data_IF_592619141012
#
_entry.id   IF_592619141012
#
_cell.length_a   1.000
_cell.length_b   1.000
_cell.length_c   1.000
_cell.angle_alpha   90.00
_cell.angle_beta   90.00
_cell.angle_gamma   90.00
#
_symmetry.space_group_name_H-M   'P 1'
#
loop_
_entity.id
_entity.type
_entity.pdbx_description
1 polymer ?
#
# COMPACT_ATOMS: atom_id res chain seq x y z
N UNK A 1 0.93 26.46 -6.70
CA UNK A 1 1.67 27.36 -5.67
C UNK A 1 1.20 27.92 -4.41
N UNK A 2 -0.12 28.53 -4.00
CA UNK A 2 -0.91 28.60 -3.34
C UNK A 2 -1.63 26.84 -2.29
N UNK A 3 -2.09 26.17 -3.20
CA UNK A 3 -2.42 24.84 -3.02
C UNK A 3 -0.77 24.46 -2.43
N UNK A 4 0.26 24.37 -3.07
CA UNK A 4 1.08 23.50 -2.39
C UNK A 4 1.84 24.43 -1.30
N UNK A 5 1.54 25.57 -0.92
CA UNK A 5 2.14 25.56 0.33
C UNK A 5 1.16 25.42 1.33
N UNK A 6 -0.62 25.34 1.23
CA UNK A 6 -1.40 24.90 2.26
C UNK A 6 -1.14 23.48 2.60
N UNK A 7 -0.96 22.72 1.26
CA UNK A 7 -0.41 21.04 1.48
C UNK A 7 0.79 20.85 2.73
N UNK A 8 2.06 22.12 2.65
CA UNK A 8 3.47 21.92 3.64
C UNK A 8 3.15 21.56 5.23
N UNK A 9 3.46 20.35 5.54
CA UNK A 9 3.76 19.87 6.39
C UNK A 9 4.50 20.92 7.38
N UNK A 10 3.34 21.82 8.57
CA UNK A 10 3.87 23.04 9.34
C UNK A 10 3.16 22.07 10.65
N UNK A 11 4.89 22.56 11.91
CA UNK A 11 6.13 22.13 11.58
C UNK A 11 6.80 20.91 10.82
N UNK A 12 7.63 21.18 10.34
CA UNK A 12 8.18 20.08 9.50
C UNK A 12 8.63 18.65 10.71
N UNK A 13 8.24 17.42 10.26
CA UNK A 13 8.16 16.22 10.53
C UNK A 13 9.62 15.84 11.07
N UNK A 14 10.12 15.29 11.81
CA UNK A 14 11.78 14.81 11.67
C UNK A 14 12.68 15.39 10.72
N UNK A 15 12.53 16.60 11.05
CA UNK A 15 13.16 17.67 10.04
C UNK A 15 13.77 16.95 8.86
N UNK A 16 12.22 16.98 7.62
CA UNK A 16 11.79 16.22 6.45
C UNK A 16 11.13 17.50 6.11
N UNK A 17 10.89 18.07 5.43
CA UNK A 17 10.18 18.83 4.69
C UNK A 17 9.20 17.60 3.57
N UNK A 18 8.30 17.63 3.75
CA UNK A 18 6.73 17.23 3.32
C UNK A 18 5.65 17.90 2.91
N UNK A 19 4.71 17.50 2.51
CA UNK A 19 3.29 17.85 2.12
C UNK A 19 2.29 17.04 2.66
N UNK A 20 1.44 17.39 2.97
CA UNK A 20 0.24 16.08 3.28
C UNK A 20 -0.91 16.66 2.80
N UNK A 21 -2.02 15.92 2.59
CA UNK A 21 -3.72 16.81 2.70
C UNK A 21 -4.44 15.65 1.91
N UNK A 22 -5.45 15.86 1.61
CA UNK A 22 -6.53 14.95 0.73
C UNK A 22 -6.46 15.55 -0.78
N UNK A 23 -6.89 14.61 -1.56
CA UNK A 23 -7.84 14.83 -2.44
C UNK A 23 -8.81 13.61 -2.81
N UNK A 24 -10.20 14.92 -3.51
CA UNK A 24 -11.66 14.32 -3.30
C UNK A 24 -11.57 14.05 -4.50
N UNK A 25 -11.90 12.47 -4.66
CA UNK A 25 -12.21 11.55 -5.66
C UNK A 25 -13.39 10.82 -5.49
N UNK A 26 -14.69 11.52 -4.87
CA UNK A 26 -16.08 11.38 -5.41
C UNK A 26 -16.38 12.50 -4.66
N UNK A 27 -16.97 13.43 -5.21
CA UNK A 27 -17.71 14.91 -4.70
C UNK A 27 -18.90 14.55 -3.73
N UNK A 28 -19.81 13.85 -5.05
CA UNK A 28 -21.30 13.33 -4.70
C UNK A 28 -21.18 12.41 -3.14
N UNK A 29 -20.07 11.72 -2.90
CA UNK A 29 -20.03 10.98 -1.46
C UNK A 29 -19.11 11.42 -0.60
N UNK A 30 -18.33 12.83 -1.16
CA UNK A 30 -17.32 12.87 -0.02
C UNK A 30 -16.16 12.57 0.14
N UNK A 31 -15.65 11.55 -0.54
CA UNK A 31 -14.87 10.65 -0.34
C UNK A 31 -13.31 11.17 -0.94
N UNK A 32 -12.25 11.14 0.18
CA UNK A 32 -11.48 11.88 0.19
C UNK A 32 -9.90 10.23 0.64
N UNK A 33 -9.24 10.92 -0.57
CA UNK A 33 -8.19 9.72 -0.33
C UNK A 33 -6.28 10.98 0.22
N UNK A 34 -6.38 10.57 1.73
CA UNK A 34 -5.13 11.20 2.41
C UNK A 34 -3.83 10.57 1.30
N UNK A 35 -2.84 11.46 1.28
CA UNK A 35 -1.82 11.39 0.85
C UNK A 35 -0.22 12.19 1.83
N UNK A 36 0.69 11.66 1.67
CA UNK A 36 1.90 12.31 2.36
C UNK A 36 2.81 12.33 1.31
N UNK A 37 2.93 13.44 1.04
CA UNK A 37 4.28 13.59 -0.26
C UNK A 37 5.73 13.67 0.47
N UNK A 38 6.88 13.46 -0.08
CA UNK A 38 8.48 13.78 0.74
C UNK A 38 9.16 13.56 -0.47
N UNK A 39 9.45 14.83 -1.17
CA UNK A 39 10.96 15.13 -1.66
C UNK A 39 11.89 14.35 -1.71
N UNK A 40 12.62 14.32 -2.84
CA UNK A 40 13.90 13.91 -2.77
C UNK A 40 15.04 14.66 -2.14
N UNK A 41 15.65 13.73 -0.92
CA UNK A 41 16.67 14.39 -0.11
C UNK A 41 18.24 15.52 -1.07
N UNK A 42 17.94 15.41 -2.34
CA UNK A 42 18.76 16.53 -3.50
C UNK A 42 18.70 17.83 -3.87
N UNK A 43 19.11 18.44 -3.71
CA UNK A 43 18.48 19.80 -4.54
C UNK A 43 17.83 20.24 -5.39
N UNK A 44 17.98 19.54 -6.70
CA UNK A 44 16.92 18.96 -7.62
C UNK A 44 15.79 18.07 -7.66
N UNK A 45 15.32 18.05 -6.16
CA UNK A 45 14.22 16.75 -6.48
C UNK A 45 13.22 17.02 -7.29
N UNK A 46 13.23 18.18 -7.95
CA UNK A 46 12.08 18.71 -9.14
C UNK A 46 11.78 17.49 -10.30
N UNK A 47 13.58 17.23 -10.83
CA UNK A 47 13.67 16.41 -11.78
C UNK A 47 13.99 15.15 -11.13
N UNK A 48 13.59 14.54 -10.46
CA UNK A 48 13.52 13.05 -9.64
C UNK A 48 12.43 12.07 -10.11
N UNK A 49 12.56 10.83 -10.17
CA UNK A 49 12.09 10.20 -10.17
C UNK A 49 10.60 10.32 -9.21
N UNK A 50 9.14 10.14 -9.55
CA UNK A 50 7.75 9.88 -8.89
C UNK A 50 7.96 8.26 -8.58
N UNK A 51 7.61 7.88 -7.11
CA UNK A 51 7.31 6.67 -7.00
C UNK A 51 6.22 7.25 -5.80
N UNK A 52 5.33 5.96 -6.12
CA UNK A 52 3.65 6.38 -5.41
C UNK A 52 4.15 5.18 -4.98
N UNK A 53 3.85 5.06 -3.30
CA UNK A 53 3.81 3.41 -2.47
C UNK A 53 2.32 3.19 -1.95
N UNK A 54 1.64 2.37 -2.50
CA UNK A 54 0.86 1.30 -1.58
C UNK A 54 0.72 0.10 -0.90
N UNK A 55 0.48 0.31 -0.17
CA UNK A 55 0.13 -0.80 0.98
C UNK A 55 -0.93 -1.74 1.08
N UNK A 56 -0.72 -3.19 0.90
CA UNK A 56 -2.09 -3.96 1.00
C UNK A 56 -3.16 -4.10 1.49
N UNK A 57 -3.23 -5.16 2.45
CA UNK A 57 -4.06 -5.74 3.46
C UNK A 57 -5.23 -7.09 2.33
N UNK A 58 -6.52 -6.01 1.81
CA UNK A 58 -6.95 -4.99 1.88
C UNK A 58 -7.07 -4.01 3.02
N UNK A 59 -7.10 -2.44 3.44
CA UNK A 59 -7.33 -1.70 4.17
C UNK A 59 -6.36 -1.68 5.03
N UNK A 60 -5.05 -1.76 4.81
CA UNK A 60 -4.11 -1.53 5.69
C UNK A 60 -3.45 -0.18 5.08
N UNK A 61 -2.95 0.75 6.19
CA UNK A 61 -2.39 2.33 5.81
C UNK A 61 -1.00 1.98 5.36
N UNK A 62 -0.71 2.78 4.14
CA UNK A 62 0.17 3.14 3.80
C UNK A 62 1.51 3.80 4.77
N UNK A 63 1.07 4.09 5.69
CA UNK A 63 1.27 4.57 6.89
C UNK A 63 2.62 3.70 7.47
N UNK A 64 1.94 2.54 7.41
CA UNK A 64 3.26 1.26 7.96
C UNK A 64 4.13 1.06 6.92
N UNK A 65 3.86 1.57 5.36
CA UNK A 65 5.22 1.39 4.76
C UNK A 65 6.33 2.77 4.80
N UNK A 66 5.64 3.66 5.05
CA UNK A 66 6.23 4.90 5.22
C UNK A 66 7.15 4.91 6.26
N UNK A 67 6.53 4.10 7.79
CA UNK A 67 7.60 4.13 8.90
C UNK A 67 8.29 2.38 9.54
N UNK A 68 7.82 1.43 8.51
CA UNK A 68 8.56 0.46 9.22
C UNK A 68 9.36 0.08 7.87
N UNK A 69 9.40 0.61 6.52
CA UNK A 69 9.71 0.15 5.32
C UNK A 69 10.57 0.82 4.43
N UNK A 70 10.07 2.04 3.97
CA UNK A 70 10.89 2.51 2.81
C UNK A 70 10.45 4.38 3.53
N UNK A 71 10.30 4.84 3.76
CA UNK A 71 9.98 6.16 4.32
C UNK A 71 11.30 6.51 5.14
N UNK A 72 11.27 7.78 5.20
CA UNK A 72 12.57 8.77 5.52
C UNK A 72 13.04 8.58 7.24
N UNK A 73 12.20 7.94 8.18
CA UNK A 73 11.72 7.93 9.42
C UNK A 73 11.53 6.76 10.04
N UNK A 74 11.90 6.07 10.98
CA UNK A 74 11.29 5.13 11.76
C UNK A 74 10.87 5.79 13.41
N UNK A 75 9.85 5.69 13.29
CA UNK A 75 9.33 5.98 15.05
C UNK A 75 9.49 5.12 16.34
N UNK A 76 9.90 5.61 17.39
CA UNK A 76 10.22 4.48 18.85
C UNK A 76 9.82 5.68 19.76
N UNK A 77 9.97 5.10 21.00
CA UNK A 77 9.42 5.69 22.13
C UNK A 77 10.46 7.10 22.50
N UNK A 78 11.67 6.92 22.08
CA UNK A 78 12.59 7.73 22.67
C UNK A 78 12.19 9.15 21.35
N UNK A 79 11.32 9.17 20.32
CA UNK A 79 10.94 9.48 19.07
C UNK A 79 11.30 9.50 17.64
N UNK A 80 11.51 9.86 16.53
CA UNK A 80 11.69 9.50 15.24
C UNK A 80 13.29 9.59 14.94
N UNK A 81 13.75 8.48 14.55
CA UNK A 81 15.05 8.03 13.85
C UNK A 81 15.10 8.23 12.58
N UNK A 82 15.99 8.62 11.78
CA UNK A 82 16.12 8.76 10.54
C UNK A 82 16.49 7.25 9.89
N UNK A 83 15.82 7.43 8.72
CA UNK A 83 16.01 5.62 7.96
C UNK A 83 17.56 6.40 6.87
N UNK A 84 18.97 5.65 7.50
CA UNK A 84 19.85 5.68 5.88
C UNK A 84 19.27 4.82 4.80
N UNK A 85 18.50 4.00 4.79
CA UNK A 85 18.34 3.80 3.43
C UNK A 85 16.67 3.19 2.92
N UNK A 86 15.98 5.39 3.48
CA UNK A 86 14.77 5.50 2.82
C UNK A 86 14.81 5.44 1.09
N UNK A 87 14.23 5.23 0.79
CA UNK A 87 13.77 5.60 -0.54
C UNK A 87 13.78 6.81 -1.14
N UNK A 88 13.27 8.24 -0.57
CA UNK A 88 13.31 9.20 -0.50
C UNK A 88 14.82 9.82 -0.57
N UNK A 89 15.84 9.03 -0.47
CA UNK A 89 17.19 9.52 -0.56
C UNK A 89 17.33 10.37 -2.21
N UNK A 90 16.90 9.18 -3.25
CA UNK A 90 17.10 9.84 -4.81
C UNK A 90 15.81 10.07 -5.23
N UNK A 91 14.69 10.04 -4.58
CA UNK A 91 13.26 9.56 -5.44
C UNK A 91 12.56 10.62 -4.66
N UNK A 92 11.43 11.01 -5.45
CA UNK A 92 10.02 11.61 -4.44
C UNK A 92 9.63 10.59 -4.43
N UNK A 93 8.96 10.75 -3.32
CA UNK A 93 8.21 9.53 -2.22
C UNK A 93 6.54 10.20 -2.07
N UNK A 94 5.59 9.30 -2.76
CA UNK A 94 4.47 9.96 -2.68
C UNK A 94 3.48 8.67 -2.01
N UNK A 95 3.00 8.85 -0.58
CA UNK A 95 2.59 7.33 -0.09
C UNK A 95 0.69 7.83 -0.08
N UNK A 96 -0.30 7.10 -0.73
CA UNK A 96 -1.40 7.38 -0.21
C UNK A 96 -2.00 6.61 0.33
N UNK A 97 -2.94 6.55 1.56
CA UNK A 97 -3.65 5.50 1.97
C UNK A 97 -5.36 5.32 1.19
N UNK A 98 -5.21 4.17 0.78
CA UNK A 98 -6.09 3.69 -0.09
C UNK A 98 -6.88 2.06 0.45
N UNK A 99 -7.92 1.48 -0.03
CA UNK A 99 -8.97 2.32 -0.85
C UNK A 99 -9.60 3.60 0.58
N UNK A 100 -10.45 4.15 0.01
CA UNK A 100 -11.63 5.36 0.81
C UNK A 100 -11.76 4.54 2.39
N UNK A 101 -11.83 5.09 3.12
CA UNK A 101 -11.68 4.35 4.06
C UNK A 101 -10.76 3.73 4.90
N UNK A 102 -9.77 3.65 4.06
CA UNK A 102 -8.00 3.44 4.81
C UNK A 102 -7.87 4.75 5.57
N UNK A 103 -7.58 4.15 6.57
CA UNK A 103 -6.13 5.18 7.56
C UNK A 103 -6.56 6.66 7.60
N UNK A 104 -6.11 7.32 7.27
CA UNK A 104 -6.40 8.90 6.81
C UNK A 104 -7.79 8.95 6.64
N UNK A 105 -7.90 8.38 4.87
CA UNK A 105 -9.06 8.69 4.10
C UNK A 105 -10.29 8.37 4.80
N UNK A 106 -11.40 8.97 3.72
CA UNK A 106 -12.75 8.38 4.12
C UNK A 106 -13.38 9.32 3.46
N UNK A 107 -15.05 8.66 3.74
CA UNK A 107 -16.14 9.50 3.06
C UNK A 107 -17.24 9.83 4.13
N UNK A 108 -18.22 10.61 3.68
CA UNK A 108 -18.99 11.23 4.36
C UNK A 108 -20.12 10.21 4.39
N UNK A 109 -20.19 9.59 3.10
CA UNK A 109 -21.56 8.71 2.84
C UNK A 109 -20.78 6.77 2.53
N UNK A 110 -21.60 6.15 2.94
CA UNK A 110 -21.34 4.88 2.74
C UNK A 110 -21.01 4.26 1.54
N UNK A 111 -19.64 5.00 0.70
CA UNK A 111 -19.66 4.75 -0.77
C UNK A 111 -18.07 4.29 -0.82
N UNK A 112 -18.14 3.15 0.16
CA UNK A 112 -16.45 2.24 -0.01
C UNK A 112 -16.37 1.95 -1.53
N UNK A 113 -15.12 1.57 -1.76
CA UNK A 113 -15.40 1.13 -3.44
C UNK A 113 -15.43 -0.82 -3.12
N UNK A 114 -16.23 -0.94 -4.57
CA UNK A 114 -16.61 -2.45 -4.07
C UNK A 114 -15.56 -3.37 -4.93
N UNK A 115 -14.92 -2.84 -5.61
CA UNK A 115 -13.95 -3.78 -6.62
C UNK A 115 -12.73 -2.68 -7.19
N UNK A 116 -11.86 -3.40 -7.51
CA UNK A 116 -10.39 -3.13 -8.06
C UNK A 116 -10.53 -1.97 -9.22
N UNK A 117 -11.85 -2.02 -10.25
CA UNK A 117 -12.04 -1.19 -11.08
C UNK A 117 -12.46 0.39 -10.14
N UNK A 118 -13.13 0.48 -9.58
CA UNK A 118 -13.72 1.29 -8.31
C UNK A 118 -12.34 2.31 -7.47
N UNK A 119 -11.42 1.50 -7.07
CA UNK A 119 -9.89 1.66 -6.75
C UNK A 119 -9.22 1.89 -7.35
N UNK A 120 -8.84 1.60 -8.69
CA UNK A 120 -7.91 1.92 -10.05
C UNK A 120 -8.22 3.56 -10.35
N UNK A 121 -10.18 3.90 -10.27
CA UNK A 121 -10.37 5.22 -10.80
C UNK A 121 -10.32 6.12 -9.73
N UNK A 122 -10.40 6.00 -8.72
CA UNK A 122 -10.11 6.60 -7.41
C UNK A 122 -8.50 7.05 -7.40
N UNK A 123 -7.62 6.21 -7.10
CA UNK A 123 -6.24 6.15 -7.22
C UNK A 123 -5.93 7.44 -8.82
N UNK A 124 -6.56 7.00 -9.50
CA UNK A 124 -5.90 7.74 -11.12
C UNK A 124 -6.85 9.39 -10.67
N UNK A 125 -7.61 9.64 -9.84
CA UNK A 125 -8.51 10.84 -9.80
C UNK A 125 -7.39 11.33 -8.91
N UNK A 126 -6.90 10.65 -7.72
CA UNK A 126 -5.65 11.34 -6.89
C UNK A 126 -4.67 11.56 -7.30
N UNK A 127 -4.12 10.49 -8.40
CA UNK A 127 -2.71 10.70 -9.03
C UNK A 127 -2.82 12.02 -9.97
N UNK A 128 -3.76 12.32 -10.72
CA UNK A 128 -4.10 13.52 -11.27
C UNK A 128 -4.36 14.25 -10.86
N UNK A 129 -4.73 15.03 -9.37
CA UNK A 129 -5.13 15.80 -8.58
C UNK A 129 -3.40 16.19 -8.06
N UNK A 130 -2.63 14.96 -7.91
CA UNK A 130 -0.99 15.05 -7.04
C UNK A 130 -0.65 16.10 -8.42
N UNK A 131 -0.57 15.41 -10.36
CA UNK A 131 0.08 16.23 -10.82
C UNK A 131 -0.33 17.78 -11.14
N UNK A 132 -1.56 17.91 -10.87
CA UNK A 132 -2.14 19.00 -10.73
C UNK A 132 -1.51 20.42 -9.90
N UNK A 133 -1.33 19.22 -8.57
CA UNK A 133 -0.75 20.37 -7.31
C UNK A 133 0.66 20.23 -7.78
N UNK A 134 1.22 19.81 -8.06
CA UNK A 134 2.93 19.41 -8.89
C UNK A 134 3.29 19.07 -9.90
N UNK A 135 2.96 19.98 -10.63
CA UNK A 135 2.91 19.98 -12.20
C UNK A 135 4.00 19.85 -12.72
N UNK A 136 5.56 20.31 -12.21
CA UNK A 136 6.55 19.37 -12.82
C UNK A 136 6.70 18.30 -12.56
N UNK A 137 6.04 17.65 -11.75
CA UNK A 137 5.83 15.77 -12.24
C UNK A 137 5.33 15.21 -13.34
N UNK A 138 4.97 16.06 -14.23
CA UNK A 138 4.27 15.20 -15.62
C UNK A 138 4.82 14.98 -16.82
N UNK A 139 6.21 15.74 -16.55
CA UNK A 139 7.81 15.41 -17.35
C UNK A 139 8.27 14.13 -16.76
N UNK A 140 8.44 13.89 -15.56
CA UNK A 140 9.04 13.07 -14.52
C UNK A 140 8.54 11.46 -14.51
N UNK A 141 9.34 10.75 -15.23
CA UNK A 141 9.11 9.19 -14.51
C UNK A 141 8.36 9.01 -13.29
N UNK A 142 6.94 8.57 -13.55
CA UNK A 142 6.48 7.95 -12.20
C UNK A 142 6.29 6.44 -12.37
N UNK A 143 6.61 5.63 -10.96
CA UNK A 143 6.96 4.47 -10.97
C UNK A 143 5.17 4.36 -9.74
N UNK A 144 4.58 3.06 -10.07
CA UNK A 144 3.61 2.54 -9.26
C UNK A 144 4.40 1.58 -8.70
N UNK A 145 4.30 1.19 -7.31
CA UNK A 145 4.71 0.73 -6.16
C UNK A 145 4.22 -0.42 -4.90
N UNK A 146 4.33 -0.78 -4.37
CA UNK A 146 3.61 -1.63 -3.21
C UNK A 146 3.88 -2.55 -3.10
N UNK A 147 3.31 -3.38 -2.18
CA UNK A 147 2.92 -4.80 -1.69
C UNK A 147 1.93 -5.51 -1.15
N UNK A 148 2.22 -6.71 -0.94
CA UNK A 148 1.09 -7.89 -0.63
C UNK A 148 -0.06 -7.64 -1.26
N UNK A 149 -1.61 -7.02 -0.87
CA UNK A 149 -2.44 -6.52 -2.04
C UNK A 149 -2.91 -5.69 -2.89
N UNK A 150 -1.50 -4.62 -2.52
CA UNK A 150 -1.40 -4.08 -4.08
C UNK A 150 -0.67 -4.77 -5.34
N UNK A 151 -0.49 -6.13 -5.25
CA UNK A 151 -0.39 -6.71 -6.41
C UNK A 151 -1.93 -6.64 -7.49
N UNK A 152 -2.83 -6.54 -6.58
CA UNK A 152 -4.40 -6.30 -7.33
C UNK A 152 -4.50 -4.68 -7.70
N UNK A 153 -4.08 -3.65 -6.97
CA UNK A 153 -4.15 -2.44 -6.75
C UNK A 153 -3.21 -1.59 -7.94
N UNK A 154 -1.98 -1.90 -7.69
CA UNK A 154 -0.72 -1.45 -8.97
C UNK A 154 -1.76 -1.64 -10.38
N UNK A 155 -2.00 -3.13 -10.73
CA UNK A 155 -2.05 -3.32 -12.13
C UNK A 155 -3.67 -2.61 -12.19
N UNK A 156 -4.40 -2.70 -11.07
CA UNK A 156 -5.70 -1.50 -11.63
C UNK A 156 -6.02 -0.12 -11.77
N UNK A 157 -4.41 0.52 -11.41
CA UNK A 157 -4.08 1.84 -11.59
C UNK A 157 -3.37 1.88 -12.76
N UNK A 158 -2.60 0.95 -13.41
CA UNK A 158 -1.66 0.61 -14.43
C UNK A 158 -2.54 0.53 -15.59
N UNK A 159 -3.75 -0.04 -15.42
CA UNK A 159 -4.72 -0.11 -16.13
C UNK A 159 -5.35 1.24 -16.81
N UNK A 160 -5.94 2.19 -15.18
CA UNK A 160 -6.59 3.08 -15.46
C UNK A 160 -5.97 4.07 -16.18
N UNK A 161 -4.71 4.22 -15.99
CA UNK A 161 -3.77 5.09 -16.64
C UNK A 161 -3.42 5.00 -17.96
N UNK A 162 -3.45 3.55 -18.68
CA UNK A 162 -2.94 3.67 -19.79
C UNK A 162 -4.48 3.92 -20.48
N UNK A 163 -5.83 3.69 -20.27
CA UNK A 163 -7.02 3.88 -20.38
C UNK A 163 -7.18 5.33 -20.80
N UNK A 164 -7.03 6.02 -19.91
CA UNK A 164 -7.23 8.03 -19.95
C UNK A 164 -6.31 8.60 -20.38
N UNK A 165 -4.84 8.08 -19.72
CA UNK A 165 -3.91 8.75 -20.04
C UNK A 165 -3.94 9.58 -22.14
N UNK A 166 -4.25 8.72 -22.83
CA UNK A 166 -4.45 9.32 -23.76
C UNK A 166 -4.81 10.70 -24.33
N UNK A 167 -6.13 10.76 -23.51
CA UNK A 167 -7.06 11.92 -23.75
C UNK A 167 -6.58 12.66 -22.67
N UNK A 168 -6.05 12.30 -21.78
CA UNK A 168 -5.89 13.43 -20.87
C UNK A 168 -5.28 14.75 -21.27
N UNK A 169 -5.98 15.97 -20.28
CA UNK A 169 -5.19 17.21 -20.33
C UNK A 169 -3.38 16.78 -19.37
N UNK A 170 -4.02 16.67 -18.01
CA UNK A 170 -2.68 15.93 -17.39
C UNK A 170 -1.73 14.58 -17.43
N UNK A 171 -0.81 14.59 -18.58
CA UNK A 171 -0.43 13.63 -18.33
C UNK A 171 0.53 13.22 -17.54
N UNK A 172 0.40 11.31 -17.46
CA UNK A 172 1.28 10.74 -16.46
C UNK A 172 1.65 9.79 -17.04
N UNK A 173 3.46 10.14 -16.75
CA UNK A 173 4.54 9.46 -17.76
C UNK A 173 4.91 8.20 -16.95
N UNK A 174 3.75 7.24 -16.59
CA UNK A 174 3.93 6.11 -16.18
C UNK A 174 5.35 5.25 -16.88
N UNK A 175 6.37 4.94 -15.88
CA UNK A 175 7.54 4.04 -16.62
C UNK A 175 7.44 2.90 -16.42
N UNK A 176 7.21 2.55 -15.00
CA UNK A 176 7.44 0.89 -14.44
C UNK A 176 6.02 1.35 -13.20
N UNK A 177 5.87 -0.55 -13.40
CA UNK A 177 5.20 -1.20 -11.89
C UNK A 177 6.02 -2.06 -11.32
N UNK A 178 6.01 -2.19 -9.64
CA UNK A 178 6.79 -2.74 -9.12
C UNK A 178 6.48 -3.58 -7.83
N UNK A 179 5.98 -4.50 -7.93
CA UNK A 179 5.19 -5.73 -6.66
C UNK A 179 6.01 -6.08 -5.81
N UNK A 180 6.09 -5.70 -4.37
CA UNK A 180 6.83 -6.42 -3.36
C UNK A 180 5.91 -8.23 -3.10
N UNK A 181 6.03 -8.68 -3.12
CA UNK A 181 5.74 -10.07 -2.27
C UNK A 181 3.65 -10.14 -2.40
N UNK A 182 3.23 -9.33 -3.72
CA UNK A 182 2.17 -9.44 -4.04
C UNK A 182 1.06 -10.97 -4.48
N UNK A 183 -0.38 -10.17 -3.76
CA UNK A 183 -1.03 -11.70 -4.29
C UNK A 183 -1.56 -11.18 -5.40
N UNK A 184 -1.44 -11.67 -6.56
CA UNK A 184 -2.18 -11.43 -7.71
C UNK A 184 -2.52 -12.06 -8.68
N UNK A 185 -2.46 -13.61 -8.38
CA UNK A 185 -3.13 -15.02 -9.11
C UNK A 185 -3.38 -15.60 -8.08
N UNK A 186 -4.60 -15.76 -7.33
CA UNK A 186 -5.15 -16.55 -6.63
C UNK A 186 -5.17 -18.05 -6.85
N UNK A 187 -5.03 -18.33 -7.91
CA UNK A 187 -5.00 -19.85 -8.62
C UNK A 187 -3.35 -20.36 -8.24
N UNK A 188 -2.50 -19.92 -8.68
CA UNK A 188 -1.20 -20.49 -8.66
C UNK A 188 -1.05 -20.29 -7.72
N UNK A 189 -0.82 -18.97 -6.60
CA UNK A 189 -0.16 -18.45 -5.42
C UNK A 189 -0.69 -19.39 -4.17
N UNK A 190 -2.14 -19.93 -4.50
CA UNK A 190 -2.30 -20.52 -3.33
C UNK A 190 -2.37 -21.78 -2.91
N UNK A 191 -1.51 -22.67 -3.66
CA UNK A 191 -0.77 -23.85 -3.60
C UNK A 191 0.57 -23.81 -2.31
N UNK A 192 -0.14 -23.58 -1.08
CA UNK A 192 0.48 -23.43 0.42
C UNK A 192 0.79 -25.12 0.94
N UNK A 193 0.42 -26.12 0.14
CA UNK A 193 0.38 -27.15 0.32
C UNK A 193 1.67 -28.09 0.02
N UNK A 194 1.91 -27.82 -1.89
CA UNK A 194 3.42 -27.98 -1.95
C UNK A 194 4.07 -27.09 -1.49
N UNK A 195 4.41 -25.57 -1.65
CA UNK A 195 4.90 -24.77 -1.12
C UNK A 195 5.80 -25.18 0.33
N UNK A 196 4.09 -25.39 1.59
CA UNK A 196 5.25 -26.05 2.73
C UNK A 196 5.90 -27.06 3.03
N UNK A 197 5.52 -27.82 2.23
CA UNK A 197 6.13 -29.32 1.96
C UNK A 197 7.38 -29.16 1.40
N UNK A 198 7.68 -28.81 0.70
CA UNK A 198 9.22 -28.34 -0.19
C UNK A 198 9.92 -27.61 0.61
N UNK A 199 9.72 -27.13 1.74
CA UNK A 199 10.12 -25.96 2.83
C UNK A 199 10.86 -26.98 3.58
N UNK A 200 9.63 -28.02 3.78
CA UNK A 200 9.96 -29.23 5.23
C UNK A 200 9.35 -28.77 6.52
N UNK A 201 8.51 -27.45 6.31
CA UNK A 201 7.24 -26.91 7.65
C UNK A 201 6.24 -27.93 7.43
N UNK A 202 6.16 -29.02 6.71
CA UNK A 202 5.05 -29.48 6.80
C UNK A 202 5.00 -31.02 6.40
N UNK A 203 4.68 -32.19 7.34
CA UNK A 203 4.86 -33.28 6.88
C UNK A 203 3.67 -34.16 5.49
N UNK A 204 3.78 -35.06 4.96
CA UNK A 204 2.88 -35.63 4.50
C UNK A 204 1.18 -35.54 4.67
N UNK A 205 0.91 -35.72 6.05
CA UNK A 205 -0.19 -35.46 6.25
C UNK A 205 -1.01 -33.86 6.44
N UNK A 206 -0.02 -33.15 6.89
CA UNK A 206 -0.03 -31.57 6.19
C UNK A 206 -0.17 -31.48 5.28
N UNK A 207 0.36 -31.63 4.30
CA UNK A 207 0.45 -31.69 3.01
C UNK A 207 -1.28 -32.02 2.29
N UNK A 208 -1.44 -33.58 2.64
CA UNK A 208 -2.90 -34.06 2.07
C UNK A 208 -3.84 -32.60 2.61
N UNK A 209 -3.91 -32.42 3.72
CA UNK A 209 -5.03 -31.55 4.17
C UNK A 209 -4.54 -30.56 3.49
N UNK A 210 -3.67 -29.32 3.19
CA UNK A 210 -3.68 -28.51 2.57
C UNK A 210 -3.94 -28.90 1.59
N UNK A 211 -3.84 -29.90 0.34
CA UNK A 211 -4.21 -29.93 -0.79
C UNK A 211 -5.72 -30.21 -1.33
N UNK A 212 -6.73 -30.86 0.11
CA UNK A 212 -7.78 -31.10 -0.09
C UNK A 212 -8.53 -29.91 -0.33
N UNK A 213 -8.14 -29.02 1.10
CA UNK A 213 -8.56 -27.15 1.10
C UNK A 213 -8.34 -26.34 -0.55
N UNK A 214 -6.94 -26.60 -0.61
CA UNK A 214 -6.51 -25.94 -2.35
C UNK A 214 -7.82 -26.38 -3.47
N UNK A 215 -7.59 -27.51 -3.32
CA UNK A 215 -8.92 -28.31 -4.61
C UNK A 215 -10.33 -28.14 -4.35
N UNK A 216 -10.51 -28.12 -3.53
CA UNK A 216 -12.12 -27.31 -2.84
C UNK A 216 -12.04 -25.78 -3.34
N UNK A 217 -11.01 -24.93 -3.19
CA UNK A 217 -10.73 -23.67 -3.39
C UNK A 217 -10.95 -23.44 -5.20
N UNK A 218 -9.85 -24.51 -5.48
CA UNK A 218 -10.30 -24.11 -7.36
C UNK A 218 -11.79 -24.85 -7.54
N UNK A 219 -12.37 -25.16 -7.16
CA UNK A 219 -13.21 -26.24 -7.73
C UNK A 219 -14.33 -24.86 -7.44
N UNK A 220 -14.42 -23.67 -6.15
CA UNK A 220 -15.03 -22.75 -6.49
C UNK A 220 -14.99 -21.83 -6.88
N UNK A 221 -13.75 -21.41 -7.67
CA UNK A 221 -13.66 -20.53 -8.38
C UNK A 221 -13.70 -20.59 -9.93
N UNK A 222 -13.33 -22.07 -10.29
CA UNK A 222 -14.36 -22.92 -11.57
C UNK A 222 -15.89 -22.13 -11.37
N UNK A 223 -16.31 -22.81 -10.19
CA UNK A 223 -17.86 -22.47 -10.27
C UNK A 223 -18.18 -20.68 -10.36
N UNK A 224 -17.17 -20.27 -9.50
CA UNK A 224 -17.36 -18.83 -9.66
C UNK A 224 -17.81 -18.04 -7.93
N UNK A 225 -17.71 -18.82 -7.03
CA UNK A 225 -18.64 -19.07 -5.94
C UNK A 225 -17.46 -18.31 -5.07
N UNK A 226 -17.49 -17.00 -5.13
CA UNK A 226 -16.35 -16.07 -4.49
C UNK A 226 -16.53 -16.31 -3.31
N UNK A 227 -17.62 -16.16 -2.66
CA UNK A 227 -17.67 -16.16 -0.83
C UNK A 227 -17.12 -17.59 -0.36
N UNK A 228 -17.31 -19.07 -1.03
CA UNK A 228 -16.83 -19.65 -0.68
C UNK A 228 -15.43 -20.16 -1.16
N UNK A 229 -14.69 -19.49 -1.76
CA UNK A 229 -13.72 -19.45 -2.45
C UNK A 229 -12.50 -18.96 -1.19
N UNK A 230 -13.14 -17.56 -1.01
CA UNK A 230 -12.83 -16.37 0.41
C UNK A 230 -12.39 -17.22 1.72
N UNK A 231 -13.59 -17.78 2.24
CA UNK A 231 -13.68 -18.73 3.01
C UNK A 231 -13.00 -19.74 3.10
N UNK A 232 -12.23 -20.77 2.12
CA UNK A 232 -11.79 -21.83 1.58
C UNK A 232 -10.15 -21.15 1.89
N UNK A 233 -9.99 -19.97 1.12
CA UNK A 233 -8.82 -19.22 0.73
C UNK A 233 -7.66 -18.71 2.69
N UNK A 234 -9.07 -17.78 3.62
CA UNK A 234 -8.74 -17.98 4.68
C UNK A 234 -8.28 -18.85 5.88
N UNK A 235 -8.44 -20.07 5.25
CA UNK A 235 -8.11 -21.32 6.30
C UNK A 235 -6.59 -21.76 5.73
N UNK A 236 -5.69 -21.21 4.67
CA UNK A 236 -4.45 -21.33 4.56
C UNK A 236 -3.61 -21.04 5.43
N UNK A 237 -4.03 -19.44 5.71
CA UNK A 237 -2.63 -18.73 6.32
C UNK A 237 -3.63 -18.40 7.91
N UNK A 238 -4.88 -19.32 8.22
CA UNK A 238 -5.11 -19.21 9.21
C UNK A 238 -5.70 -20.50 9.82
N UNK A 239 -6.37 -21.60 10.15
CA UNK A 239 -6.68 -22.79 10.69
C UNK A 239 -5.29 -23.30 10.56
N UNK A 240 -5.26 -24.03 9.39
CA UNK A 240 -3.82 -24.80 8.68
C UNK A 240 -2.29 -24.20 9.48
N UNK A 241 -2.48 -23.30 8.91
CA UNK A 241 -1.20 -22.54 9.68
C UNK A 241 -1.31 -22.41 11.55
N UNK A 242 -1.90 -22.14 11.80
CA UNK A 242 -1.78 -22.63 13.30
C UNK A 242 -1.62 -23.59 14.24
N UNK A 243 -2.54 -24.81 12.96
CA UNK A 243 -2.56 -26.09 13.59
C UNK A 243 -0.75 -26.72 13.30
N UNK A 244 -0.26 -26.26 12.00
CA UNK A 244 1.03 -26.83 11.83
C UNK A 244 2.40 -25.90 11.71
N UNK A 245 2.10 -24.97 11.47
CA UNK A 245 3.17 -23.87 11.08
C UNK A 245 3.83 -22.47 12.43
N UNK A 246 2.72 -22.04 13.01
CA UNK A 246 2.73 -21.18 14.02
C UNK A 246 3.45 -20.97 15.01
N UNK A 247 3.61 -22.11 15.42
CA UNK A 247 4.69 -22.35 16.71
C UNK A 247 6.15 -22.40 15.96
N UNK A 248 6.69 -22.38 14.61
CA UNK A 248 8.28 -22.90 14.13
C UNK A 248 8.33 -21.37 13.42
N UNK A 249 7.36 -20.74 12.62
CA UNK A 249 8.17 -19.51 12.25
C UNK A 249 6.71 -18.56 12.10
N UNK A 250 6.81 -17.39 11.19
CA UNK A 250 5.93 -16.14 11.18
C UNK A 250 5.38 -16.06 9.42
N UNK A 251 3.93 -16.16 9.06
CA UNK A 251 3.58 -16.18 7.83
C UNK A 251 4.24 -14.86 7.02
N UNK A 252 4.93 -14.23 7.53
CA UNK A 252 5.81 -12.95 6.67
C UNK A 252 7.10 -13.28 6.41
N UNK A 253 7.67 -13.96 7.53
CA UNK A 253 9.36 -14.47 7.83
C UNK A 253 9.32 -15.66 8.47
N UNK A 254 10.24 -16.84 7.56
CA UNK A 254 10.34 -18.03 7.61
C UNK A 254 11.55 -18.29 8.25
N UNK A 255 12.72 -17.52 8.31
CA UNK A 255 13.87 -17.33 8.89
C UNK A 255 13.91 -16.74 10.24
N UNK A 256 14.39 -17.85 11.37
CA UNK A 256 14.63 -17.09 12.81
C UNK A 256 15.43 -15.31 12.35
N UNK A 257 14.81 -14.22 13.30
CA UNK A 257 15.39 -12.70 13.60
C UNK A 257 15.24 -12.86 14.85
N UNK A 258 16.47 -11.74 15.36
CA UNK A 258 16.49 -11.08 16.54
C UNK A 258 14.93 -10.00 16.58
N UNK A 259 14.12 -10.00 17.54
CA UNK A 259 13.47 -9.31 17.71
C UNK A 259 13.23 -7.94 17.20
N UNK A 260 12.80 -7.15 16.61
CA UNK A 260 12.72 -5.97 15.91
C UNK A 260 12.36 -5.00 17.35
N UNK A 261 13.28 -3.64 17.18
CA UNK A 261 12.52 -2.91 18.78
C UNK A 261 11.36 -2.27 17.65
N UNK A 262 9.75 -2.60 18.53
CA UNK A 262 8.54 -1.93 18.18
C UNK A 262 8.55 -0.59 17.54
N UNK A 263 7.77 -0.19 16.62
CA UNK A 263 7.68 1.15 16.97
C UNK A 263 6.27 1.41 16.76
N UNK A 264 6.49 2.58 17.46
CA UNK A 264 5.33 3.61 18.17
C UNK A 264 4.59 4.06 16.87
N UNK A 265 4.79 4.35 15.98
CA UNK A 265 4.30 5.44 14.82
C UNK A 265 2.90 5.27 14.88
N UNK A 266 1.64 4.47 15.27
CA UNK A 266 0.56 4.04 15.38
C UNK A 266 0.16 5.42 16.03
N UNK A 267 1.00 5.38 17.31
CA UNK A 267 0.55 6.18 18.34
C UNK A 267 1.40 8.11 18.41
N UNK A 268 2.20 8.11 17.44
CA UNK A 268 2.84 8.99 16.95
C UNK A 268 1.73 9.68 16.05
N UNK A 269 1.43 9.11 14.97
CA UNK A 269 0.46 10.15 14.07
C UNK A 269 -0.86 10.08 14.88
N UNK A 270 -1.18 10.15 15.83
CA UNK A 270 -2.56 10.05 15.91
C UNK A 270 -2.22 11.22 17.25
N UNK A 271 -1.38 11.58 17.43
CA UNK A 271 -0.98 12.74 18.46
C UNK A 271 -1.76 13.87 17.61
N UNK A 272 -2.80 14.99 18.79
CA UNK A 272 -2.87 15.96 18.33
C UNK A 272 -1.66 17.43 17.64
N UNK A 273 -0.94 16.79 18.01
CA UNK A 273 0.44 17.87 17.37
C UNK A 273 0.43 17.14 15.97
N UNK A 274 0.44 15.98 15.80
CA UNK A 274 1.45 15.33 14.22
C UNK A 274 -0.05 15.33 13.38
N UNK A 275 -1.46 14.86 13.83
CA UNK A 275 -2.26 15.30 13.13
C UNK A 275 -2.98 16.61 12.83
N UNK A 276 -2.77 17.67 13.44
CA UNK A 276 -2.54 19.35 12.51
C UNK A 276 -1.41 19.73 12.01
N UNK A 277 -0.26 19.09 11.84
CA UNK A 277 0.64 19.05 11.13
C UNK A 277 0.76 18.53 9.68
N UNK A 278 -0.02 17.48 9.60
CA UNK A 278 -0.56 16.61 8.30
C UNK A 278 -1.61 17.18 7.60
N UNK A 279 -2.30 18.10 8.51
CA UNK A 279 -3.94 18.42 8.14
C UNK A 279 -5.26 17.50 8.22
N UNK A 280 -4.82 16.42 9.46
CA UNK A 280 -6.07 15.44 9.56
C UNK A 280 -6.50 15.75 10.68
N UNK A 281 -7.81 15.87 10.72
CA UNK A 281 -9.17 16.12 11.69
C UNK A 281 -9.47 17.75 11.65
#
# INVERSE_FOLDING_TARGET
KKAQLLSKVEPDIGNVTSYSGFFTVDKECGSNLFFWFFPAQKENWGDAPLILWLQGGPGATSMYGLFEEIGPFSSYEEGLKKRNSSWNIDNNLLIIDQPVGVGFSFTEKDCYPQNETDVGEDLYKAVVQFHELFPNFQKNKFFISGESYAGHYIPALGHTIHKYNPSASVKINLAAMAIGNGYSDATTQSDYGNYLYYLGLIDDAGKEEYMQIYNDFMVAVEDKNWEKAYILKTKFIGYLYYKYISHAVSPYKYLPGEPEEPQTWNEFIQSSKVRKSLHVG
#
